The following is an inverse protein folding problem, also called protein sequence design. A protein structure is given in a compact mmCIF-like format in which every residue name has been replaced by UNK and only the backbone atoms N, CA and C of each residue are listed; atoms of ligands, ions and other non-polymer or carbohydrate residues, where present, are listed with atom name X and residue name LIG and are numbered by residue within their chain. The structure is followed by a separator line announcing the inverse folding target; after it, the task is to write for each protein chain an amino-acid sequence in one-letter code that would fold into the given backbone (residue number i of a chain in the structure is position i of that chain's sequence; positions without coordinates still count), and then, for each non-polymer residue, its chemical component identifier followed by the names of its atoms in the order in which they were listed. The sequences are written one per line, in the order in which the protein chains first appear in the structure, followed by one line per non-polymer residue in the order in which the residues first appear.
data_IF_063616478297
#
_entry.id   IF_063616478297
#
_cell.length_a   1.000
_cell.length_b   1.000
_cell.length_c   1.000
_cell.angle_alpha   90.00
_cell.angle_beta   90.00
_cell.angle_gamma   90.00
#
_symmetry.space_group_name_H-M   'P 1'
#
loop_
_entity.id
_entity.type
_entity.pdbx_description
1 polymer ?
#
# COMPACT_ATOMS: atom_id res chain seq x y z
N UNK A 1 -12.38 -6.74 35.15
CA UNK A 1 -10.93 -7.19 34.74
C UNK A 1 -11.26 -7.56 33.51
N UNK A 2 -12.05 -8.06 32.24
CA UNK A 2 -12.03 -8.61 31.20
C UNK A 2 -11.88 -7.28 30.05
N UNK A 3 -12.11 -6.02 30.51
CA UNK A 3 -11.67 -4.97 29.81
C UNK A 3 -9.83 -4.80 29.51
N UNK A 4 -9.37 -5.29 30.76
CA UNK A 4 -8.13 -4.78 30.79
C UNK A 4 -7.38 -5.99 30.09
N UNK A 5 -7.76 -6.78 30.13
CA UNK A 5 -6.85 -8.17 29.08
C UNK A 5 -7.73 -8.08 27.59
N UNK A 6 -8.72 -7.96 27.32
CA UNK A 6 -9.06 -7.04 25.93
C UNK A 6 -8.29 -5.81 25.47
N UNK A 7 -8.12 -4.74 26.04
CA UNK A 7 -7.29 -3.97 25.93
C UNK A 7 -5.72 -3.89 25.43
N UNK A 8 -5.61 -4.95 26.80
CA UNK A 8 -3.81 -5.41 26.31
C UNK A 8 -3.49 -6.29 25.02
N UNK A 9 -4.44 -7.39 24.89
CA UNK A 9 -4.86 -7.59 23.00
C UNK A 9 -4.52 -7.00 22.03
N UNK A 10 -5.54 -5.88 22.24
CA UNK A 10 -5.52 -4.74 21.09
C UNK A 10 -4.37 -4.16 20.96
N UNK A 11 -3.17 -3.57 21.97
CA UNK A 11 -2.46 -2.82 21.62
C UNK A 11 -0.89 -3.96 21.58
N UNK A 12 -0.93 -4.80 22.23
CA UNK A 12 -0.26 -6.50 21.48
C UNK A 12 -0.56 -6.33 19.36
N UNK A 13 -1.47 -6.45 19.31
CA UNK A 13 -1.67 -7.07 17.74
C UNK A 13 -1.75 -5.42 17.11
N UNK A 14 -1.41 -4.30 17.48
CA UNK A 14 -0.93 -3.46 17.01
C UNK A 14 0.39 -3.14 16.89
N UNK A 15 1.21 -3.14 17.68
CA UNK A 15 2.13 -3.18 18.21
C UNK A 15 3.18 -4.45 17.12
N UNK A 16 2.68 -5.12 16.61
CA UNK A 16 2.82 -5.99 15.93
C UNK A 16 2.27 -5.39 13.92
N UNK A 17 1.75 -5.32 14.11
CA UNK A 17 1.07 -5.03 12.89
C UNK A 17 1.68 -3.79 12.52
N UNK A 18 2.11 -2.76 13.54
CA UNK A 18 3.37 -2.12 13.00
C UNK A 18 4.73 -2.50 13.00
N UNK A 19 5.42 -3.35 13.53
CA UNK A 19 6.55 -4.32 13.15
C UNK A 19 6.42 -5.00 11.85
N UNK A 20 5.18 -5.63 11.59
CA UNK A 20 5.03 -6.46 10.20
C UNK A 20 5.23 -5.92 9.28
N UNK A 21 4.55 -4.29 9.73
CA UNK A 21 4.40 -3.48 8.42
C UNK A 21 5.11 -3.47 6.94
N UNK A 22 4.39 -3.07 5.93
CA UNK A 22 5.31 -3.08 4.90
C UNK A 22 5.25 -1.71 4.61
N UNK A 23 6.21 -1.30 3.63
CA UNK A 23 6.29 0.50 3.20
C UNK A 23 6.84 0.29 1.95
N UNK A 24 6.20 1.45 1.52
CA UNK A 24 6.69 2.31 0.07
C UNK A 24 7.66 3.37 0.02
N UNK A 25 8.91 3.00 -1.10
CA UNK A 25 9.65 3.51 -1.26
C UNK A 25 10.16 4.24 -2.84
N UNK A 26 10.52 5.06 -2.76
CA UNK A 26 10.90 5.48 -4.95
C UNK A 26 12.08 4.90 -5.31
N UNK A 27 12.34 4.93 -6.14
CA UNK A 27 13.21 4.64 -7.06
C UNK A 27 14.79 6.12 -6.51
N UNK A 28 14.19 6.66 -6.43
CA UNK A 28 14.80 8.24 -6.28
C UNK A 28 15.70 8.25 -4.63
N UNK A 29 14.75 7.60 -3.63
CA UNK A 29 14.67 7.60 -2.20
C UNK A 29 16.00 6.40 -2.53
N UNK A 30 15.65 5.08 -2.68
CA UNK A 30 16.38 4.02 -2.85
C UNK A 30 17.76 4.21 -3.84
N UNK A 31 17.71 4.96 -4.92
CA UNK A 31 19.04 5.50 -5.28
C UNK A 31 19.61 6.20 -4.66
N UNK A 32 19.68 7.26 -3.97
CA UNK A 32 20.00 8.52 -3.48
C UNK A 32 20.64 7.63 -2.00
N UNK A 33 20.18 6.72 -1.22
CA UNK A 33 20.15 6.10 -0.12
C UNK A 33 21.93 4.99 -0.13
N UNK A 34 22.93 5.26 0.12
CA UNK A 34 24.52 5.15 0.36
C UNK A 34 24.20 3.40 0.92
N UNK A 35 23.54 3.24 1.83
CA UNK A 35 23.41 1.96 2.39
C UNK A 35 21.63 1.93 2.64
N UNK A 36 21.91 0.51 3.45
CA UNK A 36 20.70 -0.13 4.06
C UNK A 36 20.02 1.13 5.21
N UNK A 37 18.80 1.67 5.39
CA UNK A 37 18.80 2.30 6.58
C UNK A 37 18.87 1.65 7.55
N UNK A 38 19.62 2.39 8.73
CA UNK A 38 19.61 1.18 10.26
C UNK A 38 18.77 0.75 10.32
N UNK A 39 17.39 1.50 10.98
CA UNK A 39 16.08 1.35 11.32
C UNK A 39 14.92 0.46 10.65
N UNK A 40 15.88 -0.28 9.32
CA UNK A 40 15.05 -1.21 8.18
C UNK A 40 15.59 -2.36 8.59
N UNK A 41 14.72 -3.16 9.36
CA UNK A 41 14.63 -4.84 9.59
C UNK A 41 15.06 -5.04 8.54
N UNK A 42 15.77 -6.14 8.16
CA UNK A 42 15.91 -7.32 7.26
C UNK A 42 14.98 -7.82 7.02
N UNK A 43 14.48 -8.53 5.81
CA UNK A 43 13.02 -9.02 5.73
C UNK A 43 11.83 -8.23 5.32
N UNK A 44 12.16 -6.99 5.34
CA UNK A 44 11.18 -5.87 5.63
C UNK A 44 10.64 -6.14 3.76
N UNK A 45 9.07 -5.95 3.51
CA UNK A 45 8.33 -6.19 2.56
C UNK A 45 8.41 -4.50 1.76
N UNK A 46 8.97 -3.96 0.75
CA UNK A 46 9.07 -2.70 0.42
C UNK A 46 9.13 -2.33 -1.31
N UNK A 47 7.44 -1.94 -1.32
CA UNK A 47 7.09 -1.70 -2.60
C UNK A 47 7.83 -0.53 -2.93
N UNK A 48 8.10 -0.93 -4.27
CA UNK A 48 8.56 0.48 -5.05
C UNK A 48 8.18 0.83 -6.31
N UNK A 49 7.63 2.49 -6.53
CA UNK A 49 6.40 2.65 -7.33
C UNK A 49 7.81 2.94 -8.50
N UNK A 50 6.54 2.48 -9.72
CA UNK A 50 6.42 3.33 -11.04
C UNK A 50 6.14 4.13 -11.01
N UNK A 51 6.47 5.38 -11.38
CA UNK A 51 5.84 6.99 -11.51
C UNK A 51 5.73 6.73 -12.89
N UNK A 52 4.91 7.45 -13.73
CA UNK A 52 4.76 8.13 -15.15
C UNK A 52 5.70 9.26 -15.49
N UNK A 53 6.34 9.03 -16.84
CA UNK A 53 7.22 8.98 -17.37
C UNK A 53 8.17 8.52 -17.14
N UNK A 54 8.73 7.98 -16.01
CA UNK A 54 10.33 7.01 -15.83
C UNK A 54 10.34 5.45 -16.34
N UNK A 55 11.25 5.16 -16.93
CA UNK A 55 11.27 3.58 -17.26
C UNK A 55 11.32 2.88 -16.70
N UNK A 56 11.01 1.32 -16.36
CA UNK A 56 10.98 0.49 -15.67
C UNK A 56 12.52 0.33 -15.28
N UNK A 57 12.92 -0.09 -15.97
CA UNK A 57 14.20 -0.04 -15.72
C UNK A 57 15.17 0.88 -14.12
N UNK A 58 14.55 1.72 -14.21
CA UNK A 58 14.67 2.42 -12.58
C UNK A 58 14.14 1.83 -11.40
N UNK A 59 12.86 1.55 -11.77
CA UNK A 59 12.50 0.49 -10.83
C UNK A 59 12.64 -0.80 -10.31
N UNK A 60 13.22 -1.40 -11.25
CA UNK A 60 14.13 -2.51 -11.70
C UNK A 60 15.43 -2.34 -11.02
N UNK A 61 16.04 -1.39 -10.88
CA UNK A 61 17.35 -1.11 -10.33
C UNK A 61 17.14 -0.88 -8.61
N UNK A 62 16.50 0.25 -8.78
CA UNK A 62 15.94 0.25 -6.89
C UNK A 62 15.39 -1.16 -6.44
N UNK A 63 14.53 -1.83 -7.48
CA UNK A 63 14.51 -3.41 -6.57
C UNK A 63 15.86 -3.97 -6.17
N UNK A 64 16.70 -4.02 -7.40
CA UNK A 64 18.29 -5.04 -6.99
C UNK A 64 18.58 -4.70 -6.07
N UNK A 65 18.47 -3.05 -5.71
CA UNK A 65 19.12 -2.72 -4.33
C UNK A 65 18.40 -2.82 -3.11
N UNK A 66 17.53 -2.73 -3.53
CA UNK A 66 16.29 -3.83 -2.02
C UNK A 66 16.41 -4.85 -1.63
N UNK A 67 16.38 -5.53 -2.44
CA UNK A 67 17.85 -6.76 -2.41
C UNK A 67 18.45 -7.11 -1.80
N UNK A 68 19.55 -6.38 -2.25
CA UNK A 68 21.16 -6.18 -2.00
C UNK A 68 20.69 -5.87 -0.14
N UNK A 69 19.84 -5.00 0.19
CA UNK A 69 19.54 -4.46 1.56
C UNK A 69 18.77 -5.83 2.47
N UNK A 70 18.71 -6.80 2.00
CA UNK A 70 18.53 -8.15 2.67
C UNK A 70 16.52 -7.76 2.35
N UNK A 71 16.28 -7.19 1.94
CA UNK A 71 14.91 -6.71 2.09
C UNK A 71 14.02 -7.62 0.84
N UNK A 72 12.22 -7.47 0.88
CA UNK A 72 11.84 -8.02 -0.39
C UNK A 72 11.05 -6.90 -1.31
N UNK A 73 11.95 -6.94 -2.21
CA UNK A 73 11.09 -6.28 -3.01
C UNK A 73 9.59 -6.61 -4.01
N UNK A 74 8.55 -5.41 -3.66
CA UNK A 74 7.22 -5.28 -4.39
C UNK A 74 7.04 -4.18 -5.65
N UNK A 75 7.96 -4.72 -6.89
CA UNK A 75 7.25 -3.44 -7.87
C UNK A 75 6.05 -3.04 -8.24
N UNK A 76 5.61 -2.19 -8.24
CA UNK A 76 4.51 -1.16 -9.14
C UNK A 76 4.65 -1.51 -10.26
N UNK A 77 3.75 -1.84 -10.99
CA UNK A 77 3.32 -2.68 -11.97
C UNK A 77 1.71 -1.88 -12.55
N UNK A 78 1.95 -0.22 -13.40
CA UNK A 78 0.93 0.23 -14.17
C UNK A 78 0.23 -0.16 -14.65
N UNK A 79 -0.38 -0.90 -15.30
CA UNK A 79 -1.13 -1.64 -16.48
C UNK A 79 -1.05 -0.05 -17.60
N UNK A 80 -1.64 0.79 -17.36
CA UNK A 80 -1.43 1.77 -18.48
C UNK A 80 -0.14 2.50 -18.92
N UNK A 81 1.10 1.65 -18.17
CA UNK A 81 1.84 1.72 -18.45
C UNK A 81 2.84 1.01 -19.70
N UNK A 82 1.97 0.03 -19.87
CA UNK A 82 2.30 -1.46 -20.38
C UNK A 82 2.01 -1.02 -21.94
N UNK A 83 2.88 -0.71 -22.74
CA UNK A 83 3.02 -1.06 -24.43
C UNK A 83 1.97 -2.16 -24.76
N UNK A 84 2.17 -3.25 -24.91
CA UNK A 84 2.27 -4.70 -24.90
C UNK A 84 2.35 -5.47 -24.37
N UNK A 85 2.04 -6.81 -24.44
CA UNK A 85 2.39 -8.55 -23.78
C UNK A 85 3.86 -8.54 -23.80
N UNK A 86 4.76 -8.71 -25.10
CA UNK A 86 5.83 -8.80 -24.53
C UNK A 86 6.65 -8.26 -23.69
N UNK A 87 6.04 -6.67 -23.62
CA UNK A 87 6.69 -6.15 -22.59
C UNK A 87 6.41 -6.39 -21.09
N UNK A 88 5.14 -6.79 -20.56
CA UNK A 88 4.84 -7.28 -19.66
C UNK A 88 5.25 -8.54 -19.31
N UNK A 89 5.70 -9.53 -20.22
CA UNK A 89 5.97 -10.53 -19.92
C UNK A 89 7.83 -10.30 -19.38
N UNK A 90 8.44 -9.60 -20.42
CA UNK A 90 10.14 -8.82 -20.04
C UNK A 90 10.00 -8.67 -18.48
N UNK A 91 9.02 -7.84 -17.78
CA UNK A 91 9.17 -7.29 -16.69
C UNK A 91 8.74 -8.52 -15.56
N UNK A 92 7.73 -9.42 -16.25
CA UNK A 92 7.47 -10.47 -15.34
C UNK A 92 8.64 -11.21 -15.29
N UNK A 93 9.25 -11.71 -16.04
CA UNK A 93 10.69 -12.59 -16.12
C UNK A 93 11.53 -11.33 -15.19
N UNK A 94 11.99 -10.52 -15.41
CA UNK A 94 13.07 -9.51 -14.56
C UNK A 94 12.48 -9.94 -13.07
N UNK A 95 11.47 -9.39 -12.82
CA UNK A 95 10.92 -9.71 -11.53
C UNK A 95 11.09 -10.84 -10.74
N UNK A 96 11.00 -12.35 -11.69
CA UNK A 96 11.05 -13.77 -10.88
C UNK A 96 12.42 -14.57 -11.13
N UNK A 97 13.54 -13.80 -12.30
CA UNK A 97 14.76 -14.25 -12.49
C UNK A 97 15.95 -13.36 -11.55
N UNK A 98 15.72 -12.11 -11.93
CA UNK A 98 16.52 -10.97 -11.43
C UNK A 98 16.34 -10.86 -9.85
N UNK A 99 14.61 -10.81 -9.55
CA UNK A 99 14.56 -9.68 -8.42
C UNK A 99 14.64 -10.98 -7.25
N UNK A 100 14.71 -12.42 -7.89
CA UNK A 100 13.97 -13.51 -7.17
C UNK A 100 12.61 -12.90 -6.23
N UNK A 101 11.81 -12.93 -6.49
CA UNK A 101 10.81 -13.18 -6.31
C UNK A 101 9.67 -12.99 -7.18
N UNK A 102 8.24 -13.34 -6.41
CA UNK A 102 6.99 -13.94 -7.36
C UNK A 102 6.06 -12.67 -6.85
N UNK A 103 6.33 -11.48 -6.50
CA UNK A 103 5.47 -10.58 -6.33
C UNK A 103 5.37 -9.72 -6.70
N UNK A 104 4.09 -8.64 -6.68
CA UNK A 104 3.97 -7.32 -7.72
C UNK A 104 2.76 -6.81 -6.97
N UNK A 105 2.75 -5.74 -7.11
CA UNK A 105 1.53 -4.77 -6.99
C UNK A 105 1.03 -4.12 -8.00
N UNK A 106 -0.16 -4.66 -8.42
CA UNK A 106 -0.88 -4.09 -9.51
C UNK A 106 -1.61 -2.56 -9.23
N UNK A 107 -0.95 -1.76 -10.28
CA UNK A 107 -2.15 -0.35 -10.39
C UNK A 107 -2.83 -0.30 -11.48
N UNK A 108 -3.26 0.89 -11.65
CA UNK A 108 -4.39 1.17 -12.91
C UNK A 108 -3.02 2.13 -13.59
N UNK A 109 -2.44 3.28 -12.79
CA UNK A 109 -1.48 3.98 -13.08
C UNK A 109 -2.58 5.14 -13.70
N UNK A 110 -1.76 6.54 -13.81
CA UNK A 110 -1.86 7.67 -14.25
C UNK A 110 -2.11 8.32 -15.31
N UNK A 111 -1.77 7.65 -16.27
CA UNK A 111 -1.66 8.12 -17.50
C UNK A 111 -3.03 8.04 -18.31
N UNK A 112 -3.74 9.49 -18.40
CA UNK A 112 -4.72 9.25 -19.72
C UNK A 112 -5.03 8.52 -20.44
N UNK A 113 -4.12 8.25 -21.48
CA UNK A 113 -4.17 7.47 -22.07
C UNK A 113 -3.37 6.16 -21.96
N UNK A 114 -3.75 4.52 -21.99
CA UNK A 114 -3.20 3.87 -21.81
C UNK A 114 -1.97 3.74 -22.99
N UNK A 115 -0.95 3.09 -22.56
CA UNK A 115 0.30 3.06 -23.17
C UNK A 115 0.20 1.69 -24.52
N UNK A 116 -0.68 1.09 -24.11
CA UNK A 116 -1.12 -0.22 -25.33
C UNK A 116 -2.36 -0.59 -24.81
N UNK A 117 -2.90 -1.91 -25.04
CA UNK A 117 -3.79 -2.16 -24.97
C UNK A 117 -4.63 -2.69 -23.45
N UNK A 118 -4.06 -2.57 -23.13
CA UNK A 118 -4.18 -2.86 -20.70
C UNK A 118 -4.62 -1.46 -20.47
N UNK A 119 -6.08 -1.11 -20.53
CA UNK A 119 -6.51 -0.24 -19.48
C UNK A 119 -6.42 -0.19 -17.99
N UNK A 120 -6.37 -1.03 -17.71
CA UNK A 120 -6.90 -1.39 -16.08
C UNK A 120 -6.05 -2.73 -15.85
N UNK A 121 -6.38 -2.88 -14.50
CA UNK A 121 -5.59 -3.80 -13.73
C UNK A 121 -6.82 -5.32 -13.66
N UNK A 122 -7.54 -5.17 -14.20
CA UNK A 122 -8.44 -6.59 -15.00
C UNK A 122 -8.22 -7.26 -15.97
N UNK A 123 -8.07 -6.32 -17.00
CA UNK A 123 -7.40 -6.44 -18.28
C UNK A 123 -6.03 -7.41 -18.20
N UNK A 124 -5.06 -6.06 -17.07
CA UNK A 124 -3.81 -7.17 -17.26
C UNK A 124 -3.92 -8.41 -16.50
N UNK A 125 -4.34 -8.71 -15.63
CA UNK A 125 -4.74 -9.86 -14.84
C UNK A 125 -5.08 -10.66 -15.82
N UNK A 126 -6.17 -10.90 -16.40
CA UNK A 126 -6.84 -11.51 -17.45
C UNK A 126 -5.61 -11.82 -18.88
N UNK A 127 -4.73 -11.91 -18.97
CA UNK A 127 -3.62 -11.80 -19.90
C UNK A 127 -3.26 -13.31 -19.60
N UNK A 128 -3.08 -13.71 -18.58
CA UNK A 128 -2.37 -14.81 -17.97
C UNK A 128 -0.95 -14.65 -17.79
N UNK A 129 -0.49 -13.56 -18.63
CA UNK A 129 1.00 -13.36 -18.78
C UNK A 129 1.67 -13.10 -17.46
N UNK A 130 1.36 -12.41 -16.46
CA UNK A 130 2.06 -12.45 -15.05
C UNK A 130 2.17 -13.80 -14.42
N UNK A 131 1.33 -15.11 -14.57
CA UNK A 131 1.34 -16.20 -14.64
C UNK A 131 1.77 -17.14 -14.88
N UNK A 132 2.16 -16.88 -15.94
CA UNK A 132 3.41 -17.28 -17.02
C UNK A 132 4.57 -17.43 -16.35
N UNK A 133 4.68 -16.43 -16.17
CA UNK A 133 6.42 -15.74 -15.62
C UNK A 133 6.36 -15.78 -14.83
N UNK A 134 5.59 -16.27 -13.75
CA UNK A 134 5.99 -17.55 -12.35
C UNK A 134 5.87 -16.54 -11.49
N UNK A 135 5.00 -15.27 -11.70
CA UNK A 135 4.23 -14.31 -10.13
C UNK A 135 3.03 -15.05 -10.03
N UNK A 136 3.22 -14.95 -8.46
CA UNK A 136 1.94 -15.70 -7.79
C UNK A 136 1.26 -15.08 -7.14
N UNK A 137 2.22 -14.02 -6.26
CA UNK A 137 1.63 -13.38 -4.96
C UNK A 137 1.44 -12.08 -5.82
N UNK A 138 -0.08 -11.42 -5.63
CA UNK A 138 -0.53 -9.91 -6.24
C UNK A 138 -1.21 -9.33 -5.08
N UNK A 139 -0.31 -7.90 -4.71
CA UNK A 139 -1.36 -6.73 -4.30
C UNK A 139 -1.68 -6.44 -5.55
N UNK A 140 -3.75 -5.63 -4.55
CA UNK A 140 -4.15 -4.95 -5.65
C UNK A 140 -4.82 -3.41 -5.35
N UNK A 141 -5.07 -2.34 -5.81
CA UNK A 141 -5.59 -1.41 -4.90
C UNK A 141 -6.64 -1.57 -4.80
N UNK A 142 -7.42 -0.98 -3.23
CA UNK A 142 -8.65 -1.33 -2.42
C UNK A 142 -8.62 0.46 -2.30
N UNK A 143 -9.96 1.00 -1.98
CA UNK A 143 -10.91 2.15 -2.20
C UNK A 143 -11.44 2.17 -1.39
N UNK A 144 -11.37 2.12 0.32
CA UNK A 144 -12.22 2.54 1.05
C UNK A 144 -12.97 3.89 0.98
N UNK A 145 -12.87 4.71 0.39
CA UNK A 145 -13.49 5.96 0.57
C UNK A 145 -13.69 6.30 -0.91
N UNK A 146 -14.26 5.25 -1.45
CA UNK A 146 -14.33 5.31 -3.02
C UNK A 146 -12.93 5.65 -4.28
N UNK A 147 -13.23 5.58 -5.64
CA UNK A 147 -12.67 5.66 -6.76
C UNK A 147 -12.84 6.54 -7.31
N UNK A 148 -11.74 7.43 -7.70
CA UNK A 148 -12.54 8.91 -8.57
C UNK A 148 -12.38 8.31 -10.30
N UNK A 149 -12.14 7.26 -10.31
CA UNK A 149 -12.18 6.68 -11.65
C UNK A 149 -13.17 5.81 -11.94
N UNK A 150 -14.12 4.58 -10.40
CA UNK A 150 -14.74 4.28 -10.38
C UNK A 150 -15.81 4.62 -9.67
N UNK A 151 -17.13 5.01 -10.56
CA UNK A 151 -17.82 6.15 -9.77
C UNK A 151 -19.34 5.39 -10.05
N UNK A 152 -19.53 4.55 -10.71
CA UNK A 152 -20.44 4.00 -10.63
C UNK A 152 -20.53 2.94 -9.28
N UNK A 153 -22.09 3.06 -8.85
CA UNK A 153 -22.64 2.45 -7.80
C UNK A 153 -22.00 0.40 -7.94
N UNK A 154 -21.04 -0.02 -6.98
CA UNK A 154 -20.95 -1.84 -6.93
C UNK A 154 -19.94 -1.66 -7.87
N UNK A 155 -19.23 -0.76 -8.75
CA UNK A 155 -18.29 -1.25 -9.82
C UNK A 155 -16.94 -1.60 -9.19
N UNK A 156 -16.34 -0.71 -7.61
CA UNK A 156 -15.18 -1.32 -7.32
C UNK A 156 -15.75 -2.72 -6.62
N UNK A 157 -16.63 -3.09 -6.01
CA UNK A 157 -16.44 -4.28 -5.46
C UNK A 157 -17.05 -5.73 -6.48
N UNK A 158 -17.26 -5.15 -7.66
CA UNK A 158 -17.69 -5.61 -9.20
C UNK A 158 -16.14 -6.72 -9.72
N UNK A 159 -15.24 -5.38 -9.34
CA UNK A 159 -13.69 -5.54 -9.95
C UNK A 159 -13.04 -6.09 -9.19
N UNK A 160 -13.39 -6.28 -7.73
CA UNK A 160 -12.54 -6.92 -6.60
C UNK A 160 -12.86 -8.39 -6.75
N UNK A 161 -14.44 -8.68 -6.88
CA UNK A 161 -14.53 -9.96 -7.16
C UNK A 161 -14.15 -10.82 -8.41
N UNK A 162 -14.46 -9.78 -9.39
CA UNK A 162 -13.20 -10.70 -10.69
C UNK A 162 -12.03 -10.70 -10.75
N UNK A 163 -11.36 -10.17 -9.53
CA UNK A 163 -9.89 -10.20 -9.55
C UNK A 163 -9.92 -11.52 -8.57
N UNK A 164 -10.95 -11.93 -7.59
CA UNK A 164 -11.14 -12.83 -6.43
C UNK A 164 -11.21 -14.11 -7.41
N UNK A 165 -11.90 -14.28 -8.36
CA UNK A 165 -12.12 -14.85 -9.06
C UNK A 165 -11.16 -15.63 -9.64
N UNK A 166 -10.62 -14.62 -10.59
CA UNK A 166 -9.12 -15.08 -11.60
C UNK A 166 -8.02 -15.66 -10.28
N UNK A 167 -7.98 -14.89 -9.51
CA UNK A 167 -6.76 -15.74 -8.13
C UNK A 167 -7.24 -16.91 -8.08
N UNK A 168 -8.68 -17.75 -7.61
CA UNK A 168 -8.77 -18.85 -7.70
C UNK A 168 -8.80 -19.98 -8.59
N UNK A 169 -9.02 -19.63 -10.14
CA UNK A 169 -9.10 -20.40 -10.73
C UNK A 169 -7.55 -20.50 -11.64
N UNK A 170 -6.69 -19.22 -11.36
CA UNK A 170 -5.69 -19.07 -11.99
C UNK A 170 -4.64 -19.44 -10.78
N UNK A 171 -4.51 -19.64 -9.40
CA UNK A 171 -3.79 -20.14 -8.14
C UNK A 171 -2.63 -19.18 -8.02
N UNK A 172 -3.76 -17.71 -8.40
CA UNK A 172 -3.14 -16.25 -7.42
C UNK A 172 -3.70 -16.24 -5.75
N UNK A 173 -2.62 -15.92 -5.24
CA UNK A 173 -2.85 -15.42 -3.64
C UNK A 173 -2.72 -13.76 -4.06
N UNK A 174 -4.06 -13.45 -4.19
CA UNK A 174 -4.16 -11.78 -4.47
C UNK A 174 -4.60 -11.53 -3.27
N UNK A 175 -3.79 -10.19 -3.08
CA UNK A 175 -4.62 -9.54 -1.83
C UNK A 175 -4.60 -8.05 -1.91
N UNK A 176 -5.13 -6.85 -1.12
CA UNK A 176 -5.63 -5.67 -1.13
C UNK A 176 -4.65 -5.05 -0.23
N UNK A 177 -3.86 -3.74 -1.12
CA UNK A 177 -3.50 -2.89 -0.13
C UNK A 177 -4.35 -1.62 -0.58
N UNK A 178 -5.15 -0.92 0.38
CA UNK A 178 -5.90 0.08 0.64
C UNK A 178 -4.84 1.67 0.06
N UNK A 179 -6.05 2.37 -0.27
CA UNK A 179 -5.52 3.65 -0.60
C UNK A 179 -5.15 4.07 1.02
N UNK A 180 -4.36 5.28 1.17
CA UNK A 180 -3.85 5.85 2.81
C UNK A 180 -5.01 5.99 3.19
N UNK A 181 -5.49 5.74 4.52
CA UNK A 181 -6.58 5.98 5.25
C UNK A 181 -6.21 6.96 6.41
N UNK A 182 -7.08 7.85 6.36
CA UNK A 182 -6.66 8.78 7.51
C UNK A 182 -8.13 8.73 8.82
N UNK A 183 -9.35 8.76 8.13
CA UNK A 183 -10.53 8.05 9.27
C UNK A 183 -10.45 6.82 9.24
N UNK A 184 -10.51 5.85 10.72
CA UNK A 184 -11.03 4.71 10.89
C UNK A 184 -12.43 3.88 10.18
N UNK A 185 -13.45 5.20 10.43
CA UNK A 185 -14.93 4.79 10.02
C UNK A 185 -15.03 4.18 8.89
N UNK A 186 -14.58 5.42 7.76
CA UNK A 186 -15.14 4.71 6.21
C UNK A 186 -14.02 3.12 6.05
N UNK A 187 -12.85 3.14 6.22
CA UNK A 187 -12.15 1.64 6.40
C UNK A 187 -12.92 0.15 6.92
N UNK A 188 -13.31 0.80 8.13
CA UNK A 188 -14.41 -0.04 8.69
C UNK A 188 -15.53 -0.55 8.47
N UNK A 189 -16.43 0.10 7.88
CA UNK A 189 -17.53 0.14 7.21
C UNK A 189 -17.37 -0.36 5.80
N UNK A 190 -16.21 0.04 4.69
CA UNK A 190 -16.16 -0.73 3.77
C UNK A 190 -15.28 -2.09 4.10
N UNK A 191 -14.70 -2.81 5.10
CA UNK A 191 -14.35 -3.72 5.17
C UNK A 191 -15.66 -4.48 5.48
N UNK A 192 -16.48 -4.42 6.22
CA UNK A 192 -17.90 -4.86 6.32
C UNK A 192 -18.43 -5.05 5.29
N UNK A 193 -18.49 -4.02 4.02
CA UNK A 193 -19.07 -4.08 3.18
C UNK A 193 -18.34 -5.27 2.05
N UNK A 194 -17.47 -5.49 1.63
CA UNK A 194 -16.43 -6.23 1.36
C UNK A 194 -16.95 -7.64 1.93
N UNK A 195 -17.00 -8.14 2.85
CA UNK A 195 -17.29 -9.19 3.54
C UNK A 195 -18.43 -9.64 3.47
N UNK A 196 -19.33 -9.00 3.69
CA UNK A 196 -21.15 -9.28 3.38
C UNK A 196 -21.40 -9.55 2.00
N UNK A 197 -20.33 -8.88 1.08
CA UNK A 197 -20.69 -9.65 -0.24
C UNK A 197 -19.74 -10.60 -0.99
N UNK A 198 -18.92 -10.94 -0.13
CA UNK A 198 -18.49 -12.23 -0.40
C UNK A 198 -17.14 -12.02 -1.05
N UNK A 199 -16.30 -10.83 -0.16
CA UNK A 199 -15.32 -10.82 -0.58
C UNK A 199 -14.32 -11.40 1.00
N UNK A 200 -13.00 -12.58 0.19
CA UNK A 200 -12.35 -13.09 1.26
C UNK A 200 -11.15 -12.36 1.10
N UNK A 201 -10.46 -11.43 0.15
CA UNK A 201 -8.85 -11.24 -0.05
C UNK A 201 -8.81 -10.33 1.10
N UNK A 202 -7.45 -11.11 1.77
CA UNK A 202 -7.11 -10.22 2.47
C UNK A 202 -6.11 -8.55 2.48
N UNK A 203 -6.77 -7.53 3.29
CA UNK A 203 -6.27 -6.64 3.35
C UNK A 203 -4.98 -5.90 4.01
N UNK A 204 -4.36 -5.29 3.24
CA UNK A 204 -2.94 -4.90 4.18
C UNK A 204 -3.10 -2.57 4.09
N UNK A 205 -3.66 -2.05 5.19
CA UNK A 205 -4.36 -1.28 5.47
C UNK A 205 -3.25 -0.09 5.28
N UNK A 206 -3.71 0.81 4.34
CA UNK A 206 -2.81 1.84 4.04
C UNK A 206 -2.36 3.44 4.92
N UNK A 207 -1.23 3.61 5.34
CA UNK A 207 -1.60 4.77 6.09
C UNK A 207 -0.53 5.33 6.09
N UNK A 208 -0.54 6.87 6.51
CA UNK A 208 0.72 7.56 5.90
C UNK A 208 1.62 7.34 7.46
N UNK A 209 2.88 7.63 6.86
CA UNK A 209 3.92 7.61 8.24
C UNK A 209 3.73 8.94 9.04
N UNK A 210 4.24 9.00 10.27
CA UNK A 210 3.95 10.05 11.18
C UNK A 210 4.73 11.49 11.00
N UNK A 211 4.06 12.13 9.52
CA UNK A 211 4.04 13.28 8.73
C UNK A 211 3.02 14.34 8.43
N UNK A 212 3.12 15.33 8.91
CA UNK A 212 2.11 16.78 8.47
C UNK A 212 1.45 16.68 7.35
N UNK A 213 0.60 17.34 7.18
CA UNK A 213 -0.60 17.31 6.11
C UNK A 213 0.33 17.65 5.49
N UNK A 214 0.51 18.59 4.94
CA UNK A 214 1.80 19.55 4.13
C UNK A 214 2.89 18.73 3.20
N UNK A 215 3.20 18.12 4.15
CA UNK A 215 4.38 16.97 3.27
C UNK A 215 3.57 15.70 2.30
N UNK A 216 2.40 15.03 3.06
CA UNK A 216 1.56 14.47 2.17
C UNK A 216 0.91 15.22 1.09
N UNK A 217 0.75 16.33 0.85
CA UNK A 217 0.16 17.32 -0.25
C UNK A 217 1.19 17.60 -0.96
N UNK A 218 2.68 17.88 -0.65
CA UNK A 218 3.43 18.08 -1.77
C UNK A 218 4.20 16.83 -2.54
N UNK A 219 3.92 15.54 -1.47
CA UNK A 219 4.33 14.42 -1.46
C UNK A 219 3.50 14.13 -3.33
N UNK A 220 2.31 13.85 -2.61
CA UNK A 220 1.34 13.81 -3.41
C UNK A 220 1.44 14.34 -4.70
N UNK A 221 1.75 16.03 -5.15
CA UNK A 221 2.13 16.61 -6.41
C UNK A 221 3.34 15.89 -6.56
N UNK A 222 4.07 15.73 -5.96
CA UNK A 222 5.22 15.58 -7.24
C UNK A 222 5.42 14.24 -7.42
N UNK A 223 4.58 13.22 -6.79
CA UNK A 223 4.58 11.93 -7.71
C UNK A 223 3.76 11.33 -8.62
N UNK A 224 2.84 12.53 -8.83
CA UNK A 224 1.71 12.44 -10.03
C UNK A 224 0.73 12.21 -9.92
N UNK A 225 -0.17 11.99 -8.41
CA UNK A 225 -0.66 11.11 -7.58
C UNK A 225 -1.99 12.19 -7.83
N UNK A 226 -2.06 12.33 -8.96
CA UNK A 226 -3.31 13.21 -9.86
C UNK A 226 -4.64 13.03 -9.21
N UNK A 227 -4.90 11.89 -9.11
CA UNK A 227 -6.48 11.45 -8.51
C UNK A 227 -6.51 11.56 -7.35
N UNK A 228 -5.48 11.76 -6.05
CA UNK A 228 -5.38 11.66 -4.68
C UNK A 228 -5.40 13.23 -4.43
N UNK A 229 -5.35 13.97 -5.36
CA UNK A 229 -5.20 15.67 -5.03
C UNK A 229 -6.88 16.12 -4.73
N UNK A 230 -7.74 15.35 -5.38
CA UNK A 230 -9.44 15.93 -4.81
C UNK A 230 -9.72 15.23 -3.85
N UNK A 231 -9.07 13.87 -4.04
CA UNK A 231 -9.56 13.60 -2.80
C UNK A 231 -9.12 14.17 -1.19
N UNK A 232 -7.28 14.28 -1.02
CA UNK A 232 -7.02 14.89 0.01
C UNK A 232 -7.65 16.12 0.22
N UNK A 233 -8.49 17.36 -0.87
CA UNK A 233 -8.57 18.52 -1.19
C UNK A 233 -10.26 18.23 -0.44
N UNK A 234 -10.94 17.30 -1.13
CA UNK A 234 -12.28 16.95 -0.25
C UNK A 234 -12.11 16.59 0.92
N UNK A 235 -11.07 15.85 1.72
CA UNK A 235 -10.28 16.03 3.21
C UNK A 235 -10.12 17.33 3.92
N UNK A 236 -10.36 18.57 3.18
CA UNK A 236 -10.25 19.43 3.83
C UNK A 236 -10.25 19.50 5.41
N UNK A 237 -11.44 19.20 5.90
CA UNK A 237 -11.44 19.15 7.75
C UNK A 237 -10.78 18.17 8.06
N UNK A 238 -10.93 16.88 7.30
CA UNK A 238 -9.52 15.74 8.16
C UNK A 238 -8.27 16.00 8.07
N UNK A 239 -8.03 16.53 7.25
CA UNK A 239 -6.38 16.84 6.90
C UNK A 239 -6.15 18.03 8.02
N UNK A 240 -6.84 19.38 8.53
CA UNK A 240 -6.89 19.56 9.39
C UNK A 240 -7.27 19.28 11.27
N UNK A 241 -7.68 18.04 11.32
CA UNK A 241 -7.64 17.50 12.09
C UNK A 241 -6.68 16.62 12.33
N UNK A 242 -6.07 16.49 11.59
CA UNK A 242 -4.87 14.89 11.31
C UNK A 242 -3.60 16.51 11.58
N UNK A 243 -3.39 18.05 11.14
CA UNK A 243 -2.35 18.18 11.53
C UNK A 243 -2.09 19.24 13.19
N UNK A 244 -3.14 18.54 14.31
CA UNK A 244 -2.90 18.64 15.30
C UNK A 244 -2.63 17.76 16.36
N UNK A 245 -3.35 16.61 15.89
CA UNK A 245 -3.06 15.37 17.15
C UNK A 245 -2.65 14.39 16.59
N UNK A 246 -3.33 13.71 15.29
CA UNK A 246 -3.37 12.60 14.94
C UNK A 246 -1.93 11.59 14.32
N UNK A 247 -1.71 10.88 14.88
CA UNK A 247 -0.83 9.57 14.78
C UNK A 247 -1.56 8.17 14.07
N UNK A 248 -0.86 7.67 12.87
CA UNK A 248 -1.33 6.60 12.46
C UNK A 248 -1.79 5.53 13.42
N UNK A 249 -2.31 5.92 14.77
CA UNK A 249 -2.00 4.62 15.51
C UNK A 249 -3.65 4.83 15.59
N UNK A 250 -4.54 5.95 15.52
CA UNK A 250 -6.22 5.81 15.58
C UNK A 250 -6.98 5.36 14.44
N UNK A 251 -6.30 4.99 13.83
CA UNK A 251 -6.34 3.76 12.57
C UNK A 251 -6.20 2.60 12.79
N UNK A 252 -4.47 2.23 13.25
CA UNK A 252 -4.51 1.12 13.87
C UNK A 252 -4.75 0.30 14.96
N UNK A 253 -5.55 1.26 16.28
CA UNK A 253 -6.53 0.33 16.74
C UNK A 253 -7.50 -0.20 16.87
N UNK A 254 -8.35 0.85 16.05
CA UNK A 254 -9.85 0.37 15.46
C UNK A 254 -9.59 -0.83 14.52
N UNK A 255 -8.36 -0.93 13.95
CA UNK A 255 -7.64 -2.31 12.60
C UNK A 255 -7.75 -3.36 13.43
N UNK A 256 -6.90 -3.15 14.56
CA UNK A 256 -6.39 -4.16 15.42
C UNK A 256 -7.35 -4.76 16.44
N UNK A 257 -8.48 -3.96 16.95
CA UNK A 257 -9.67 -4.37 17.47
C UNK A 257 -10.46 -5.07 16.52
N UNK A 258 -11.07 -5.04 15.49
CA UNK A 258 -11.47 -5.63 14.92
C UNK A 258 -11.23 -7.17 13.88
N UNK A 259 -9.53 -6.94 14.18
CA UNK A 259 -8.76 -8.31 13.98
C UNK A 259 -8.91 -9.76 14.83
N UNK A 260 -9.17 -8.82 15.90
CA UNK A 260 -9.37 -9.91 17.00
C UNK A 260 -10.97 -10.21 17.27
N UNK A 261 -11.48 -9.28 17.54
CA UNK A 261 -13.48 -9.46 17.81
C UNK A 261 -14.38 -10.04 16.87
N UNK A 262 -13.88 -9.95 15.36
CA UNK A 262 -14.55 -10.07 14.00
C UNK A 262 -14.12 -11.94 13.34
N UNK A 263 -14.99 -12.73 13.58
CA UNK A 263 -14.56 -13.78 12.96
C UNK A 263 -14.48 -13.28 11.43
N UNK A 264 -13.44 -14.28 10.59
CA UNK A 264 -13.83 -14.08 9.43
C UNK A 264 -12.95 -12.26 8.94
N UNK A 265 -12.66 -11.46 9.88
CA UNK A 265 -12.06 -10.16 9.31
C UNK A 265 -11.09 -10.16 8.73
N UNK A 266 -11.18 -9.26 7.35
CA UNK A 266 -9.78 -9.31 6.18
C UNK A 266 -8.64 -8.40 6.42
N UNK A 267 -8.85 -7.76 7.33
CA UNK A 267 -7.29 -6.83 8.29
C UNK A 267 -6.48 -8.16 7.87
N UNK A 268 -5.12 -7.82 7.40
CA UNK A 268 -3.82 -9.03 7.33
C UNK A 268 -2.99 -7.85 7.89
N UNK A 269 -2.39 -7.04 7.51
CA UNK A 269 -1.50 -6.24 7.47
C UNK A 269 -1.75 -5.01 7.84
N UNK A 270 -0.59 -3.92 7.63
CA UNK A 270 -0.52 -2.20 7.77
C UNK A 270 0.76 -1.77 6.39
N UNK A 271 0.44 -1.34 5.19
CA UNK A 271 0.95 -0.72 4.50
C UNK A 271 1.57 1.04 4.83
N UNK A 272 2.74 1.69 5.18
CA UNK A 272 3.30 2.84 5.15
C UNK A 272 3.35 3.50 4.20
N UNK A 273 2.98 4.34 3.35
CA UNK A 273 3.25 5.46 2.62
C UNK A 273 3.32 6.31 3.45
N UNK A 274 5.48 6.43 3.72
CA UNK A 274 5.90 7.86 3.99
C UNK A 274 6.44 8.97 3.57
N UNK A 275 5.41 9.12 2.42
CA UNK A 275 5.93 10.79 2.06
C UNK A 275 6.52 11.19 1.75
N UNK A 276 7.94 11.22 1.71
CA UNK A 276 9.17 11.10 1.65
C UNK A 276 10.20 11.37 2.89
N UNK A 277 9.22 11.04 4.57
CA UNK A 277 9.71 10.98 5.04
C UNK A 277 10.43 9.86 6.15
N UNK A 278 10.75 8.58 4.95
CA UNK A 278 11.52 7.20 5.25
C UNK A 278 11.88 7.01 6.72
N UNK A 279 13.13 7.95 6.95
CA UNK A 279 13.90 7.45 8.31
C UNK A 279 13.02 8.23 9.30
N UNK A 280 11.81 9.18 9.50
CA UNK A 280 11.12 9.12 10.45
C UNK A 280 9.91 8.23 10.57
N UNK A 281 9.29 7.79 9.90
CA UNK A 281 8.26 6.57 9.76
C UNK A 281 9.43 5.26 10.32
N UNK A 282 10.33 5.12 9.73
CA UNK A 282 11.20 3.96 10.39
C UNK A 282 11.56 4.02 11.78
N UNK A 283 11.67 5.42 11.95
CA UNK A 283 12.29 5.45 13.79
C UNK A 283 10.55 5.46 14.86
N UNK A 284 9.72 5.93 14.14
CA UNK A 284 8.28 6.05 14.54
C UNK A 284 8.29 4.63 15.09
N UNK A 285 8.39 3.29 13.95
CA UNK A 285 7.88 2.24 13.54
C UNK A 285 8.92 1.29 14.76
N UNK A 286 9.90 1.91 14.94
CA UNK A 286 11.11 1.32 15.58
C UNK A 286 11.07 1.42 17.46
N UNK A 287 10.39 2.61 17.57
CA UNK A 287 9.83 3.19 18.73
C UNK A 287 8.42 1.98 18.99
N UNK A 288 7.73 1.14 18.26
CA UNK A 288 7.09 0.11 18.51
C UNK A 288 5.63 1.17 18.09
N UNK A 289 5.64 2.26 17.23
CA UNK A 289 3.96 3.07 16.71
C UNK A 289 4.27 3.77 17.70
N UNK A 290 4.06 4.19 19.02
CA UNK A 290 3.16 4.42 20.30
C UNK A 290 3.94 5.84 20.40
N UNK A 291 3.06 7.13 20.27
CA UNK A 291 4.12 8.33 21.19
C UNK A 291 4.37 7.95 22.42
N UNK A 292 5.44 7.89 22.71
CA UNK A 292 6.32 8.09 23.96
C UNK A 292 6.13 9.58 23.91
N UNK A 293 5.65 10.25 25.09
CA UNK A 293 5.19 12.18 24.82
C UNK A 293 6.70 13.17 24.23
N UNK A 294 7.71 12.42 23.81
CA UNK A 294 9.08 13.38 23.58
C UNK A 294 8.85 13.30 21.85
N UNK A 295 7.58 12.89 21.05
CA UNK A 295 7.18 12.95 19.58
C UNK A 295 6.26 14.39 19.01
N UNK A 296 5.71 14.56 20.02
CA UNK A 296 4.79 15.83 19.72
C UNK A 296 5.87 16.88 20.09
N UNK A 297 6.65 17.10 20.74
CA UNK A 297 7.65 18.41 20.83
C UNK A 297 8.30 18.62 19.48
N UNK A 298 8.66 17.50 18.51
CA UNK A 298 9.46 18.02 17.74
C UNK A 298 8.68 18.11 15.72
N UNK A 299 7.45 18.01 16.49
CA UNK A 299 6.38 18.32 15.35
C UNK A 299 6.27 20.10 15.32
N UNK A 300 7.02 20.69 15.96
CA UNK A 300 6.37 22.30 16.27
C UNK A 300 7.70 22.52 15.71
N UNK A 301 8.85 22.32 15.20
CA UNK A 301 10.07 23.29 15.35
C UNK A 301 10.77 22.72 14.07
N UNK A 302 9.81 22.00 12.71
CA UNK A 302 10.81 21.88 11.47
C UNK A 302 9.53 22.48 10.30
#
# INVERSE_FOLDING_TARGET
MPDVQARAAVSRTARRLVHESTLEMTPAYVSAARQRPDALPQGTTIFITWLTGFAFGQTLAACRKVREWGCQPVPHLPARAMADLPMLRMIGQAVTQELHTDTVLLIAGDKAKPAGCLADTLALLQTGTLQESGIRNIYVAGHPEGSPVMQQPGQALSVLRQKQEIGQRDGLDIRIVSQLCLDPAPLLQWERHLRANGITLPVHVGLPGPVPPRMMMRYGMRCGVGPVLPFLKAQRALMHRWSCTSTPEQVIRPVAQVMITTPGALFRGLHFFPCGAVARTLGWREAGGMPRQAYAKGLMSA
#
